data_IF_557439585068
#
_entry.id   IF_557439585068
#
_cell.length_a   1.000
_cell.length_b   1.000
_cell.length_c   1.000
_cell.angle_alpha   90.00
_cell.angle_beta   90.00
_cell.angle_gamma   90.00
#
_symmetry.space_group_name_H-M   'P 1'
#
loop_
_entity.id
_entity.type
_entity.pdbx_description
1 polymer ?
#
# COMPACT_ATOMS: atom_id res chain seq x y z
N UNK A 1 12.99 -13.35 0.30
CA UNK A 1 13.43 -12.40 0.43
C UNK A 1 13.92 -11.66 1.68
N UNK A 2 14.35 -10.85 1.66
CA UNK A 2 14.88 -10.42 3.01
C UNK A 2 15.24 -8.53 2.69
N UNK A 3 14.40 -7.58 3.44
CA UNK A 3 14.28 -6.38 2.84
C UNK A 3 14.57 -5.61 4.64
N UNK A 4 16.04 -4.73 4.61
CA UNK A 4 16.68 -4.13 5.93
C UNK A 4 17.26 -2.75 5.49
N UNK A 5 16.00 -1.59 5.75
CA UNK A 5 16.04 -0.19 5.06
C UNK A 5 16.49 0.70 6.33
N UNK A 6 17.40 1.39 6.56
CA UNK A 6 17.88 2.10 7.60
C UNK A 6 17.26 3.51 7.90
N UNK A 7 16.91 3.83 9.03
CA UNK A 7 16.61 5.03 9.46
C UNK A 7 16.64 6.49 8.37
N UNK A 8 16.23 7.09 7.98
CA UNK A 8 16.81 8.46 7.07
C UNK A 8 17.79 8.97 7.96
N UNK A 9 18.74 9.08 6.90
CA UNK A 9 20.28 10.46 7.30
C UNK A 9 19.71 11.45 8.27
N UNK A 10 20.39 11.87 8.82
CA UNK A 10 19.89 12.94 9.68
C UNK A 10 20.95 14.47 9.31
N UNK A 11 20.04 15.43 8.52
CA UNK A 11 20.60 15.95 7.33
C UNK A 11 21.68 16.87 8.51
N UNK A 12 22.74 17.15 8.40
CA UNK A 12 23.78 18.32 9.23
C UNK A 12 24.08 19.99 8.23
N UNK A 13 23.46 20.52 9.28
CA UNK A 13 23.13 22.13 8.98
C UNK A 13 23.57 22.86 10.08
N UNK A 14 24.48 23.79 9.62
CA UNK A 14 24.73 24.95 10.27
C UNK A 14 23.68 25.20 11.62
N UNK A 15 22.20 25.16 11.71
CA UNK A 15 21.06 25.79 12.00
C UNK A 15 20.79 24.57 12.68
N UNK A 16 20.79 23.45 12.19
CA UNK A 16 20.70 22.13 12.95
C UNK A 16 21.70 21.95 14.27
N UNK A 17 22.80 22.41 14.15
CA UNK A 17 24.04 22.50 15.11
C UNK A 17 23.76 23.48 16.49
N UNK A 18 23.33 24.36 15.71
CA UNK A 18 22.57 25.71 17.00
C UNK A 18 21.56 25.14 17.46
N UNK A 19 20.19 24.15 17.12
CA UNK A 19 19.37 23.87 17.89
C UNK A 19 20.01 23.10 18.75
N UNK A 20 21.25 22.09 18.79
CA UNK A 20 21.66 21.50 19.51
C UNK A 20 22.37 21.67 21.02
N UNK A 21 22.27 23.34 21.29
CA UNK A 21 22.81 24.34 22.24
C UNK A 21 21.46 24.46 23.31
N UNK A 22 21.47 23.55 24.40
CA UNK A 22 20.75 23.94 25.43
C UNK A 22 20.33 24.96 25.89
N UNK A 23 19.55 25.13 26.16
CA UNK A 23 19.10 26.55 27.68
C UNK A 23 19.00 27.52 26.69
N UNK A 24 18.74 27.69 24.84
CA UNK A 24 18.61 29.14 24.30
C UNK A 24 17.65 29.10 23.58
N UNK A 25 17.01 30.39 23.13
CA UNK A 25 15.87 30.57 22.89
C UNK A 25 15.98 30.38 21.24
N UNK A 26 14.64 30.31 20.39
CA UNK A 26 14.95 29.82 18.85
C UNK A 26 15.60 30.99 18.09
N UNK A 27 14.97 32.05 18.71
CA UNK A 27 15.57 33.45 17.67
C UNK A 27 17.05 33.76 18.16
N UNK A 28 17.78 32.86 19.37
CA UNK A 28 19.29 32.82 18.99
C UNK A 28 19.73 31.44 18.57
N UNK A 29 18.86 30.59 18.63
CA UNK A 29 19.38 29.67 17.27
C UNK A 29 19.63 29.86 15.75
N UNK A 30 18.72 30.83 15.53
CA UNK A 30 18.57 31.36 14.28
C UNK A 30 20.19 32.38 14.18
N UNK A 31 20.44 33.05 15.20
CA UNK A 31 21.15 33.96 14.87
C UNK A 31 22.61 32.90 14.99
N UNK A 32 22.71 32.53 15.81
CA UNK A 32 24.16 31.29 15.94
C UNK A 32 24.01 30.30 14.77
N UNK A 33 23.13 29.75 13.85
CA UNK A 33 23.07 29.28 12.90
C UNK A 33 23.49 30.19 11.43
N UNK A 34 23.10 31.16 11.85
CA UNK A 34 22.72 32.34 10.36
C UNK A 34 24.40 32.19 10.39
N UNK A 35 25.07 32.39 11.73
CA UNK A 35 26.38 32.74 12.21
C UNK A 35 27.60 31.11 11.30
N UNK A 36 27.16 30.53 11.75
CA UNK A 36 27.67 29.05 11.62
C UNK A 36 27.48 29.08 9.84
N UNK A 37 26.96 29.55 9.26
CA UNK A 37 26.38 29.01 7.95
C UNK A 37 27.37 29.53 6.87
N UNK A 38 27.76 31.48 7.76
CA UNK A 38 29.13 31.72 7.54
C UNK A 38 30.36 31.77 7.38
N UNK A 39 30.61 30.57 7.89
CA UNK A 39 31.91 29.75 8.45
C UNK A 39 32.22 28.48 8.01
N UNK A 40 33.47 28.13 7.98
CA UNK A 40 33.85 26.61 7.38
C UNK A 40 32.82 25.52 7.96
N UNK A 41 32.26 25.75 8.43
CA UNK A 41 30.85 24.76 9.04
C UNK A 41 29.50 24.19 8.04
N UNK A 42 29.54 25.32 7.19
CA UNK A 42 28.93 24.37 6.25
C UNK A 42 29.36 23.92 5.50
N UNK A 43 30.58 24.19 4.86
CA UNK A 43 31.87 23.89 3.88
C UNK A 43 31.62 21.88 5.01
N UNK A 44 31.73 21.84 6.00
CA UNK A 44 31.66 20.93 7.12
C UNK A 44 30.27 19.90 7.06
N UNK A 45 29.61 20.77 7.60
CA UNK A 45 28.00 20.00 6.87
C UNK A 45 27.50 19.36 5.50
N UNK A 46 28.15 20.08 4.55
CA UNK A 46 27.73 19.57 2.74
C UNK A 46 28.90 18.33 2.35
N UNK A 47 30.14 17.86 3.53
CA UNK A 47 31.28 17.25 3.40
C UNK A 47 30.65 16.03 3.81
N UNK A 48 29.63 16.18 5.22
CA UNK A 48 29.27 15.45 6.01
C UNK A 48 28.36 14.56 5.24
N UNK A 49 27.49 15.73 4.99
CA UNK A 49 26.06 15.29 4.80
C UNK A 49 26.71 14.37 3.13
N UNK A 50 27.40 14.38 2.34
CA UNK A 50 28.00 14.17 1.23
C UNK A 50 28.61 12.14 1.22
N UNK A 51 28.93 12.20 2.78
CA UNK A 51 29.05 10.89 3.12
C UNK A 51 28.47 10.27 3.98
N UNK A 52 27.51 10.50 4.14
CA UNK A 52 26.19 9.94 5.18
C UNK A 52 25.25 9.58 3.57
N UNK A 53 25.07 8.29 3.63
CA UNK A 53 23.96 7.27 2.41
C UNK A 53 23.03 6.26 3.26
N UNK A 54 22.04 6.85 3.18
CA UNK A 54 20.84 6.07 3.85
C UNK A 54 21.16 4.39 3.05
N UNK A 55 21.21 3.80 4.58
CA UNK A 55 21.74 1.95 4.39
C UNK A 55 20.45 1.36 3.74
N UNK A 56 20.41 0.69 2.72
CA UNK A 56 19.24 0.08 1.72
C UNK A 56 20.24 -1.60 1.26
N UNK A 57 19.13 -2.76 2.04
CA UNK A 57 20.09 -3.95 1.88
C UNK A 57 18.40 -4.84 1.26
N UNK A 58 18.72 -5.06 0.12
CA UNK A 58 17.63 -5.80 0.12
C UNK A 58 18.20 -7.21 -1.22
N UNK A 59 17.82 -8.33 -1.04
CA UNK A 59 17.46 -9.98 -1.24
C UNK A 59 16.45 -10.23 -1.71
N UNK A 60 16.44 -10.41 -3.11
CA UNK A 60 15.54 -10.99 -3.52
C UNK A 60 15.71 -12.72 -3.76
N UNK A 61 15.33 -13.36 -3.36
CA UNK A 61 15.48 -14.85 -3.27
C UNK A 61 14.56 -15.71 -4.51
N UNK A 62 14.68 -16.91 -5.40
CA UNK A 62 14.42 -17.88 -6.75
C UNK A 62 12.97 -17.63 -6.44
N UNK A 63 12.36 -17.91 -5.37
CA UNK A 63 11.06 -18.64 -4.80
C UNK A 63 10.08 -17.32 -4.39
N UNK A 64 10.46 -16.14 -4.43
CA UNK A 64 9.98 -14.68 -3.88
C UNK A 64 8.91 -14.35 -5.26
N UNK A 65 9.68 -14.60 -6.49
CA UNK A 65 8.27 -14.84 -7.49
C UNK A 65 7.84 -15.60 -7.74
N UNK A 66 7.59 -16.83 -7.40
CA UNK A 66 6.41 -17.70 -7.78
C UNK A 66 5.01 -17.00 -7.57
N UNK A 67 4.93 -16.93 -6.40
CA UNK A 67 3.66 -15.59 -6.36
C UNK A 67 3.73 -14.33 -5.51
N UNK A 68 4.47 -13.58 -6.43
CA UNK A 68 4.99 -12.21 -6.14
C UNK A 68 4.71 -11.26 -5.94
N UNK A 69 3.15 -11.02 -6.09
CA UNK A 69 1.91 -10.34 -5.69
C UNK A 69 1.69 -10.79 -4.30
N UNK A 70 1.45 -12.16 -3.71
CA UNK A 70 1.43 -12.00 -1.96
C UNK A 70 2.49 -11.74 -1.57
N UNK A 71 4.06 -11.91 -1.95
CA UNK A 71 4.90 -11.68 -1.38
C UNK A 71 5.08 -10.39 -1.53
N UNK A 72 4.97 -9.61 -2.22
CA UNK A 72 4.87 -8.14 -1.55
C UNK A 72 3.80 -7.58 -0.90
N UNK A 73 2.48 -8.09 -0.92
CA UNK A 73 1.66 -7.97 0.13
C UNK A 73 1.64 -7.98 1.41
N UNK A 74 3.12 -8.82 1.50
CA UNK A 74 2.98 -9.32 3.24
C UNK A 74 4.07 -8.13 3.57
N UNK A 75 4.67 -7.30 2.52
CA UNK A 75 5.47 -6.11 2.83
C UNK A 75 4.85 -4.65 3.48
N UNK A 76 3.54 -4.65 1.79
CA UNK A 76 2.71 -3.68 1.48
C UNK A 76 1.75 -2.99 2.34
N UNK A 77 1.31 -4.03 2.93
CA UNK A 77 0.45 -4.43 3.99
C UNK A 77 0.22 -3.49 5.32
N UNK A 78 0.88 -3.79 5.88
CA UNK A 78 1.91 -2.96 7.25
C UNK A 78 1.94 -1.66 7.02
N UNK A 79 2.93 -1.42 5.74
CA UNK A 79 3.16 -0.24 5.64
C UNK A 79 2.26 0.79 5.06
N UNK A 80 0.97 0.38 4.35
CA UNK A 80 -0.50 1.13 3.86
C UNK A 80 -0.81 1.45 5.41
N UNK A 81 -0.61 0.63 6.63
CA UNK A 81 -1.41 0.84 7.67
C UNK A 81 -0.94 1.46 8.37
N UNK A 82 0.92 1.80 8.49
CA UNK A 82 1.66 2.69 9.14
C UNK A 82 0.93 4.02 8.36
N UNK A 83 1.14 4.43 7.14
CA UNK A 83 0.67 5.39 6.58
C UNK A 83 -0.38 6.36 6.62
N UNK A 84 -1.38 5.05 6.86
CA UNK A 84 -2.69 5.81 7.00
C UNK A 84 -2.92 6.36 8.92
N UNK A 85 -2.13 5.74 9.64
CA UNK A 85 -1.50 6.03 10.60
C UNK A 85 -0.72 7.37 10.88
N UNK A 86 -0.14 7.70 10.19
CA UNK A 86 1.14 8.71 10.71
C UNK A 86 0.96 9.81 9.25
N UNK A 87 -0.06 9.83 8.87
CA UNK A 87 0.20 10.66 7.33
C UNK A 87 -0.18 12.25 7.83
N UNK A 88 0.47 12.75 7.63
CA UNK A 88 0.66 14.65 7.35
C UNK A 88 -0.11 15.26 6.58
N UNK A 89 -0.43 14.59 5.36
CA UNK A 89 -1.29 15.03 4.79
C UNK A 89 -1.78 14.22 3.51
N UNK A 90 -3.03 15.08 2.73
CA UNK A 90 -3.85 14.03 1.59
C UNK A 90 -3.65 14.32 0.09
N UNK A 91 -3.23 13.66 -0.89
CA UNK A 91 -3.48 14.46 -2.19
C UNK A 91 -4.91 14.52 -2.76
N UNK A 92 -4.80 15.41 -3.91
CA UNK A 92 -6.17 15.09 -4.83
C UNK A 92 -6.48 13.96 -5.25
N UNK A 93 -7.53 12.94 -5.19
CA UNK A 93 -8.15 11.98 -5.44
C UNK A 93 -9.25 12.34 -6.98
N UNK A 94 -8.88 11.50 -7.55
CA UNK A 94 -10.13 11.99 -8.97
C UNK A 94 -11.63 11.24 -8.85
N UNK A 95 -11.98 12.22 -8.85
CA UNK A 95 -13.84 12.08 -8.67
C UNK A 95 -13.90 10.21 -9.34
N UNK A 96 -13.76 10.38 -10.82
CA UNK A 96 -14.20 8.76 -10.92
C UNK A 96 -13.62 7.45 -10.33
N UNK A 97 -12.45 7.94 -9.41
CA UNK A 97 -12.02 6.87 -8.54
C UNK A 97 -12.67 6.78 -7.17
N UNK A 98 -14.26 7.77 -6.94
CA UNK A 98 -14.60 7.30 -5.67
C UNK A 98 -16.54 7.06 -5.77
N UNK A 99 -16.65 6.04 -5.32
CA UNK A 99 -18.01 5.99 -5.59
C UNK A 99 -18.70 7.24 -5.57
N UNK A 100 -20.16 6.94 -6.64
CA UNK A 100 -20.93 7.83 -6.80
C UNK A 100 -21.32 8.97 -5.75
N UNK A 101 -21.77 8.85 -4.53
CA UNK A 101 -21.94 9.75 -3.56
C UNK A 101 -21.04 10.18 -2.88
N UNK A 102 -19.71 10.09 -3.23
CA UNK A 102 -18.54 10.44 -2.40
C UNK A 102 -18.29 11.72 -3.66
N UNK A 103 -18.40 11.91 -4.77
CA UNK A 103 -17.88 12.56 -5.75
C UNK A 103 -18.23 13.96 -5.92
N UNK A 104 -18.75 14.68 -4.50
CA UNK A 104 -19.08 15.80 -4.58
C UNK A 104 -17.80 16.99 -4.82
N UNK A 105 -18.38 17.54 -5.85
CA UNK A 105 -17.44 18.23 -6.80
C UNK A 105 -18.47 19.42 -6.36
N UNK A 106 -17.52 20.43 -5.07
CA UNK A 106 -18.02 21.82 -4.78
C UNK A 106 -18.08 22.53 -6.22
N UNK A 107 -19.37 22.81 -6.17
CA UNK A 107 -19.83 23.50 -7.41
C UNK A 107 -18.55 25.25 -8.10
N UNK A 108 -18.07 24.74 -8.79
CA UNK A 108 -17.32 25.79 -9.50
C UNK A 108 -17.79 26.80 -9.38
N UNK A 109 -17.46 27.59 -8.89
CA UNK A 109 -17.54 29.28 -9.19
C UNK A 109 -16.82 29.86 -9.80
N UNK A 110 -16.90 31.21 -10.70
CA UNK A 110 -16.16 31.19 -11.36
C UNK A 110 -14.53 32.21 -11.37
N UNK A 111 -14.44 32.66 -9.91
CA UNK A 111 -13.24 33.33 -9.71
C UNK A 111 -12.81 32.92 -7.92
N UNK A 112 -12.68 31.74 -7.57
CA UNK A 112 -11.98 31.14 -6.81
C UNK A 112 -10.60 30.36 -6.73
N UNK A 113 -9.81 31.12 -5.80
CA UNK A 113 -8.41 30.44 -5.90
C UNK A 113 -8.66 29.73 -4.35
N UNK A 114 -9.52 29.49 -3.84
CA UNK A 114 -9.72 28.86 -2.83
C UNK A 114 -10.22 27.06 -3.28
N UNK A 115 -9.10 26.79 -3.76
CA UNK A 115 -9.27 25.18 -4.00
C UNK A 115 -9.51 24.27 -2.92
N UNK A 116 -9.96 24.68 -2.10
CA UNK A 116 -10.02 23.78 -0.34
C UNK A 116 -11.39 22.75 -0.69
N UNK A 117 -11.09 21.52 -1.47
CA UNK A 117 -12.27 20.22 -1.31
C UNK A 117 -11.92 20.25 -0.29
N UNK A 118 -12.91 20.67 0.70
CA UNK A 118 -13.37 20.09 2.50
C UNK A 118 -13.30 18.24 2.56
N UNK A 119 -13.21 17.89 1.21
CA UNK A 119 -13.31 16.56 1.46
C UNK A 119 -11.87 15.64 0.82
N UNK A 120 -11.01 15.89 0.67
CA UNK A 120 -9.50 15.89 0.00
C UNK A 120 -9.66 14.57 1.02
N UNK A 121 -8.94 14.99 2.63
CA UNK A 121 -9.04 13.93 3.51
C UNK A 121 -9.91 12.43 4.03
N UNK A 122 -11.26 12.57 3.22
CA UNK A 122 -11.88 11.69 3.38
C UNK A 122 -12.26 11.46 2.10
N UNK A 123 -11.55 11.73 0.81
CA UNK A 123 -11.57 10.70 -0.33
C UNK A 123 -10.17 10.07 0.06
N UNK A 124 -9.25 10.85 0.33
CA UNK A 124 -7.92 10.21 0.29
C UNK A 124 -8.52 8.67 1.24
N UNK A 125 -8.61 8.87 2.40
CA UNK A 125 -8.98 7.82 4.03
C UNK A 125 -9.90 7.09 2.85
N UNK A 126 -10.66 6.81 2.39
CA UNK A 126 -11.44 6.03 1.07
C UNK A 126 -10.18 5.58 0.41
N UNK A 127 -10.02 6.03 -0.30
CA UNK A 127 -8.80 5.42 -1.00
C UNK A 127 -7.68 4.35 -1.01
N UNK A 128 -7.32 4.58 0.63
CA UNK A 128 -5.98 4.10 1.68
C UNK A 128 -6.56 2.71 2.07
N UNK A 129 -8.53 3.05 2.43
CA UNK A 129 -9.18 2.00 2.93
C UNK A 129 -9.44 0.84 1.80
N UNK A 130 -9.77 1.07 0.65
CA UNK A 130 -9.60 0.14 -0.31
C UNK A 130 -8.59 -0.24 -0.81
N UNK A 131 -7.43 -0.27 -0.74
CA UNK A 131 -5.95 -0.51 -1.00
C UNK A 131 -5.95 -1.59 -0.13
N UNK A 132 -5.98 -1.22 1.51
CA UNK A 132 -5.72 -1.85 2.37
C UNK A 132 -6.67 -3.12 2.63
N UNK A 133 -7.79 -3.29 1.89
CA UNK A 133 -8.55 -3.86 2.32
C UNK A 133 -8.45 -4.96 1.30
N UNK A 134 -7.76 -4.43 -0.55
CA UNK A 134 -7.38 -5.29 -0.92
C UNK A 134 -6.25 -6.25 -0.95
N UNK A 135 -5.07 -5.37 -0.47
CA UNK A 135 -3.72 -6.11 0.16
C UNK A 135 -4.28 -7.13 1.59
N UNK A 136 -5.48 -6.91 2.66
CA UNK A 136 -5.61 -8.07 3.13
C UNK A 136 -6.57 -9.23 2.55
N UNK A 137 -7.27 -8.92 1.24
CA UNK A 137 -7.93 -9.99 1.07
C UNK A 137 -6.75 -10.80 -0.14
N UNK A 138 -5.94 -10.31 -0.60
CA UNK A 138 -4.65 -10.84 -1.24
C UNK A 138 -3.54 -11.68 -0.39
N UNK A 139 -3.95 -11.81 1.01
CA UNK A 139 -3.35 -12.84 1.91
C UNK A 139 -4.55 -13.24 3.10
N UNK A 140 -5.31 -13.66 2.61
CA UNK A 140 -6.81 -13.98 3.30
C UNK A 140 -7.20 -15.19 1.97
N UNK A 141 -6.53 -16.22 2.09
CA UNK A 141 -7.17 -17.65 1.18
C UNK A 141 -8.59 -18.00 1.88
N UNK A 142 -9.29 -17.22 2.23
CA UNK A 142 -10.97 -17.84 2.73
C UNK A 142 -11.88 -17.35 2.73
N UNK A 143 -11.81 -15.90 1.78
CA UNK A 143 -12.79 -14.88 1.70
C UNK A 143 -13.83 -15.81 0.65
N UNK A 144 -13.30 -17.14 -0.51
CA UNK A 144 -14.47 -17.07 -1.43
C UNK A 144 -15.72 -18.25 -0.22
N UNK A 145 -15.32 -18.49 0.61
CA UNK A 145 -16.17 -19.71 1.18
C UNK A 145 -17.65 -19.38 1.37
N UNK A 146 -17.24 -17.29 1.86
CA UNK A 146 -18.97 -17.04 2.25
C UNK A 146 -19.66 -16.82 1.43
N UNK A 147 -19.47 -17.31 0.26
CA UNK A 147 -19.87 -17.72 -1.18
C UNK A 147 -20.48 -18.77 -2.08
N UNK A 148 -20.06 -19.77 -0.75
CA UNK A 148 -20.11 -21.45 -1.25
C UNK A 148 -21.33 -21.44 -0.24
N UNK A 149 -22.37 -22.66 -0.90
CA UNK A 149 -23.59 -23.00 -0.07
C UNK A 149 -23.50 -24.43 -0.14
N UNK A 150 -23.61 -24.82 1.00
CA UNK A 150 -23.73 -26.38 0.85
C UNK A 150 -22.31 -27.05 0.95
N UNK A 151 -22.14 -28.07 1.26
CA UNK A 151 -21.02 -29.02 1.41
C UNK A 151 -20.61 -29.78 0.30
N UNK A 152 -19.85 -30.09 -0.35
CA UNK A 152 -19.49 -30.30 -1.54
C UNK A 152 -18.97 -32.14 -1.19
N UNK A 153 -19.68 -32.70 -2.06
CA UNK A 153 -19.53 -34.42 -2.08
C UNK A 153 -19.31 -35.06 -3.57
N UNK A 154 -17.56 -35.13 -3.57
CA UNK A 154 -17.05 -35.23 -4.90
C UNK A 154 -16.85 -36.75 -4.95
N UNK A 155 -17.01 -37.46 -6.31
CA UNK A 155 -17.08 -38.83 -6.17
C UNK A 155 -16.39 -38.86 -7.76
N UNK A 156 -15.27 -40.03 -7.86
CA UNK A 156 -14.33 -40.02 -8.64
C UNK A 156 -15.26 -40.99 -9.58
N UNK A 157 -15.94 -41.31 -11.19
CA UNK A 157 -16.75 -42.05 -11.66
C UNK A 157 -15.91 -42.65 -12.89
N UNK A 158 -15.02 -43.60 -12.64
CA UNK A 158 -13.95 -43.82 -14.35
C UNK A 158 -15.20 -43.75 -15.32
N UNK A 159 -14.26 -42.87 -16.35
CA UNK A 159 -14.74 -42.34 -17.74
C UNK A 159 -13.64 -43.20 -18.93
N UNK A 160 -12.89 -43.95 -18.38
CA UNK A 160 -12.23 -44.59 -19.72
C UNK A 160 -10.56 -45.13 -19.23
N UNK A 161 -10.06 -45.93 -19.96
CA UNK A 161 -8.59 -46.64 -19.49
C UNK A 161 -9.01 -47.47 -18.96
N UNK A 162 -7.00 -48.29 -18.86
CA UNK A 162 -7.50 -49.70 -17.76
C UNK A 162 -7.37 -49.29 -16.64
N UNK A 163 -8.17 -49.89 -15.68
CA UNK A 163 -8.29 -48.94 -14.50
C UNK A 163 -6.59 -49.57 -13.52
N UNK A 164 -6.56 -48.71 -12.97
CA UNK A 164 -4.91 -48.81 -11.86
C UNK A 164 -3.98 -49.01 -12.78
N UNK A 165 -4.12 -48.64 -14.17
CA UNK A 165 -2.74 -47.69 -14.93
C UNK A 165 -2.60 -46.14 -15.25
N UNK A 166 -1.70 -46.43 -15.52
CA UNK A 166 -1.51 -44.36 -16.18
C UNK A 166 -2.23 -44.03 -17.00
N UNK A 167 -3.63 -45.01 -17.51
CA UNK A 167 -4.14 -44.95 -18.81
C UNK A 167 -5.52 -44.65 -18.17
N UNK A 168 -5.83 -44.82 -16.65
CA UNK A 168 -7.08 -44.68 -16.24
C UNK A 168 -7.72 -43.26 -15.64
N UNK A 169 -8.58 -42.75 -16.59
CA UNK A 169 -9.28 -41.54 -16.43
C UNK A 169 -10.49 -41.86 -15.33
N UNK A 170 -10.38 -40.62 -14.17
CA UNK A 170 -11.47 -40.59 -14.17
C UNK A 170 -12.40 -39.35 -13.65
N UNK A 171 -13.46 -39.02 -14.22
CA UNK A 171 -14.19 -37.90 -13.75
C UNK A 171 -14.64 -37.58 -12.54
N UNK A 172 -14.47 -36.11 -11.88
CA UNK A 172 -14.70 -35.76 -10.77
C UNK A 172 -16.11 -35.02 -10.66
N UNK A 173 -17.52 -35.86 -10.38
CA UNK A 173 -18.47 -35.17 -10.01
C UNK A 173 -18.95 -34.98 -8.90
N UNK A 174 -19.65 -33.38 -8.53
CA UNK A 174 -20.28 -32.90 -7.40
C UNK A 174 -21.50 -33.99 -7.41
N UNK A 175 -21.94 -34.59 -6.17
CA UNK A 175 -23.21 -34.82 -6.02
C UNK A 175 -24.17 -34.35 -5.23
N UNK A 176 -23.67 -33.56 -4.35
CA UNK A 176 -24.69 -32.97 -3.80
C UNK A 176 -25.24 -31.52 -4.42
N UNK A 177 -26.80 -31.66 -4.16
CA UNK A 177 -27.81 -30.98 -5.06
C UNK A 177 -27.93 -29.46 -4.60
N UNK A 178 -27.83 -29.08 -3.26
CA UNK A 178 -27.54 -28.39 -2.58
C UNK A 178 -26.30 -27.86 -2.60
N UNK A 179 -25.42 -28.21 -2.83
CA UNK A 179 -24.47 -27.32 -3.51
C UNK A 179 -23.86 -26.61 -4.53
N UNK A 180 -24.20 -25.01 -4.09
CA UNK A 180 -23.89 -24.14 -5.38
C UNK A 180 -22.89 -22.80 -4.99
N UNK A 181 -21.95 -22.25 -6.06
CA UNK A 181 -21.67 -21.43 -5.55
C UNK A 181 -21.62 -19.98 -6.58
N UNK A 182 -21.87 -18.71 -5.70
CA UNK A 182 -22.50 -17.14 -6.17
C UNK A 182 -21.20 -16.85 -6.99
N UNK A 183 -20.75 -17.70 -8.26
CA UNK A 183 -19.93 -16.93 -9.44
C UNK A 183 -20.08 -15.37 -9.55
N UNK A 184 -21.60 -15.15 -9.88
CA UNK A 184 -21.35 -13.72 -9.97
C UNK A 184 -20.82 -12.57 -8.59
N UNK A 185 -21.44 -13.24 -7.65
CA UNK A 185 -21.10 -12.18 -6.14
C UNK A 185 -18.95 -12.66 -6.03
N UNK A 186 -18.88 -13.76 -6.33
CA UNK A 186 -17.27 -14.04 -6.73
C UNK A 186 -16.66 -12.74 -7.37
N UNK A 187 -16.88 -12.51 -8.27
CA UNK A 187 -16.91 -11.99 -9.47
C UNK A 187 -16.78 -10.06 -8.94
N UNK A 188 -18.32 -10.36 -8.27
CA UNK A 188 -18.40 -8.51 -8.01
C UNK A 188 -16.95 -8.71 -6.86
N UNK A 189 -16.99 -9.32 -6.33
CA UNK A 189 -15.93 -9.21 -4.90
C UNK A 189 -14.41 -9.16 -5.53
N UNK A 190 -14.11 -9.83 -6.87
CA UNK A 190 -12.66 -10.15 -7.16
C UNK A 190 -12.46 -8.54 -8.14
N UNK A 191 -13.49 -7.97 -8.62
CA UNK A 191 -13.42 -6.37 -9.42
C UNK A 191 -13.59 -5.41 -8.31
N UNK A 192 -13.74 -5.60 -6.79
CA UNK A 192 -13.29 -4.27 -5.53
C UNK A 192 -12.00 -4.85 -5.53
N UNK A 193 -11.16 -6.11 -5.16
CA UNK A 193 -10.09 -6.43 -5.27
C UNK A 193 -9.10 -5.88 -6.38
N UNK A 194 -9.08 -5.53 -7.54
CA UNK A 194 -8.57 -5.52 -8.71
C UNK A 194 -9.09 -4.09 -8.61
N UNK A 195 -9.98 -3.01 -8.19
CA UNK A 195 -9.82 -1.99 -7.87
C UNK A 195 -9.25 -1.44 -6.81
N UNK A 196 -8.69 -1.86 -5.69
CA UNK A 196 -7.76 -1.52 -4.60
C UNK A 196 -6.16 -1.44 -5.36
N UNK A 197 -6.09 -2.80 -6.37
CA UNK A 197 -4.79 -2.43 -6.66
C UNK A 197 -4.62 -1.52 -7.61
N UNK A 198 -5.51 -1.30 -8.93
CA UNK A 198 -5.85 0.02 -9.61
C UNK A 198 -5.43 1.52 -9.34
N UNK A 199 -5.87 1.08 -7.67
CA UNK A 199 -5.65 2.47 -6.93
C UNK A 199 -4.39 2.49 -6.13
N UNK A 200 -3.67 1.75 -5.60
CA UNK A 200 -2.30 1.36 -5.39
C UNK A 200 -1.42 1.89 -6.32
N UNK A 201 -1.89 0.97 -7.64
CA UNK A 201 -0.94 1.66 -9.13
C UNK A 201 -1.22 2.76 -9.43
N UNK A 202 -2.20 3.56 -9.33
CA UNK A 202 -2.62 5.03 -9.40
C UNK A 202 -1.82 5.92 -8.40
N UNK A 203 -1.71 5.78 -7.90
CA UNK A 203 -1.37 6.72 -6.65
C UNK A 203 -0.27 6.47 -5.77
N UNK A 204 0.48 5.45 -6.06
CA UNK A 204 1.82 4.53 -5.82
C UNK A 204 2.88 6.29 -5.21
N UNK A 205 2.62 7.12 -6.09
CA UNK A 205 3.72 8.20 -5.65
C UNK A 205 3.35 9.17 -4.76
N UNK A 206 2.05 9.07 -3.87
CA UNK A 206 1.14 9.71 -3.39
C UNK A 206 1.03 9.07 -2.17
N UNK A 207 2.06 8.03 -1.75
CA UNK A 207 2.09 6.97 -0.37
C UNK A 207 3.26 7.49 0.26
N UNK A 208 3.09 8.86 0.87
CA UNK A 208 4.08 9.80 1.90
C UNK A 208 3.66 9.95 2.53
N UNK A 209 4.23 10.28 4.03
CA UNK A 209 3.63 10.63 5.35
C UNK A 209 4.30 11.94 5.54
#
# INVERSE_FOLDING_TARGET
MKVKIGPYVKWWSPYRLAELIPFVSEDTHDKIGSWLSRTWIDDLCEWLNSKTKRKIEVRIDKYDTWNMDHTLALIILPMLKQLKATKQGSPLVDDEDLPPHMRHTLSKGPDDYETDDRWVHYKWDWVLNEMIWAFEKELDDSWEDQFRHGEPDYEFIHVGGEIGTDSELNEMIQKNPDYWVDTNKIKEYNNRIDNGFRLFGKYYRNLWD
#
